data_IF_720820250014
#
_entry.id   IF_720820250014
#
_cell.length_a   1.000
_cell.length_b   1.000
_cell.length_c   1.000
_cell.angle_alpha   90.00
_cell.angle_beta   90.00
_cell.angle_gamma   90.00
#
_symmetry.space_group_name_H-M   'P 1'
#
loop_
_entity.id
_entity.type
_entity.pdbx_description
1 polymer ?
#
# COMPACT_ATOMS: atom_id res chain seq x y z
N UNK A 1 12.16 0.30 20.17
CA UNK A 1 10.92 0.22 18.09
C UNK A 1 10.11 -1.19 19.02
N UNK A 2 9.02 -0.62 19.10
CA UNK A 2 7.66 -1.75 19.45
C UNK A 2 7.51 -2.64 17.74
N UNK A 3 7.79 -3.53 17.49
CA UNK A 3 7.83 -4.38 16.59
C UNK A 3 6.65 -5.14 16.51
N UNK A 4 6.01 -4.58 15.42
CA UNK A 4 4.37 -4.72 15.53
C UNK A 4 4.25 -6.01 14.65
N UNK A 5 3.80 -7.04 15.12
CA UNK A 5 3.72 -8.41 14.28
C UNK A 5 1.94 -8.15 13.50
N UNK A 6 1.85 -7.65 12.81
CA UNK A 6 0.80 -8.12 12.02
C UNK A 6 0.33 -9.62 11.73
N UNK A 7 1.37 -10.53 11.51
CA UNK A 7 0.39 -11.87 11.38
C UNK A 7 -0.19 -12.58 12.51
N UNK A 8 -0.03 -12.14 13.59
CA UNK A 8 -1.16 -12.72 14.94
C UNK A 8 -2.52 -12.29 14.56
N UNK A 9 -2.45 -11.34 13.62
CA UNK A 9 -4.31 -10.54 13.49
C UNK A 9 -4.40 -11.44 12.10
N UNK A 10 -3.69 -11.74 10.86
CA UNK A 10 -3.76 -11.93 9.51
C UNK A 10 -5.26 -12.36 9.05
N UNK A 11 -5.98 -13.02 9.68
CA UNK A 11 -7.17 -13.83 9.65
C UNK A 11 -7.88 -12.73 9.69
N UNK A 12 -8.53 -12.46 10.72
CA UNK A 12 -8.88 -11.03 11.11
C UNK A 12 -8.74 -9.79 10.29
N UNK A 13 -7.97 -9.68 10.15
CA UNK A 13 -7.26 -8.76 9.51
C UNK A 13 -7.80 -8.99 7.78
N UNK A 14 -7.62 -9.85 7.17
CA UNK A 14 -8.00 -10.30 5.87
C UNK A 14 -9.79 -10.24 5.90
N UNK A 15 -10.57 -10.40 6.92
CA UNK A 15 -11.48 -10.82 7.21
C UNK A 15 -12.63 -9.43 7.59
N UNK A 16 -12.04 -8.45 7.93
CA UNK A 16 -12.79 -7.31 8.80
C UNK A 16 -12.05 -5.99 7.80
N UNK A 17 -10.74 -5.88 7.30
CA UNK A 17 -10.47 -5.23 6.31
C UNK A 17 -11.11 -4.34 5.47
N UNK A 18 -11.60 -3.45 5.34
CA UNK A 18 -12.41 -3.11 4.05
C UNK A 18 -11.40 -3.04 2.84
N UNK A 19 -11.28 -3.75 1.63
CA UNK A 19 -10.44 -3.09 0.42
C UNK A 19 -10.73 -1.69 -0.11
N UNK A 20 -9.54 -1.97 -0.88
CA UNK A 20 -9.85 -0.51 -2.05
C UNK A 20 -10.93 -0.40 -2.63
N UNK A 21 -12.28 -0.06 -3.18
CA UNK A 21 -13.56 0.07 -3.55
C UNK A 21 -13.41 -0.16 -5.13
N UNK A 22 -14.29 -0.57 -5.78
CA UNK A 22 -13.84 -0.64 -7.07
C UNK A 22 -13.25 0.38 -8.15
N UNK A 23 -14.14 1.58 -8.11
CA UNK A 23 -14.15 3.19 -8.28
C UNK A 23 -12.32 3.59 -8.52
N UNK A 24 -11.80 2.96 -7.03
CA UNK A 24 -10.37 3.78 -6.53
C UNK A 24 -9.47 3.02 -7.87
N UNK A 25 -9.73 1.47 -8.37
CA UNK A 25 -9.14 1.23 -9.49
C UNK A 25 -9.64 1.51 -11.03
N UNK A 26 -10.87 1.32 -11.60
CA UNK A 26 -11.03 2.07 -12.33
C UNK A 26 -10.48 3.49 -12.65
N UNK A 27 -10.52 4.61 -12.12
CA UNK A 27 -9.68 5.60 -11.65
C UNK A 27 -8.47 5.58 -12.43
N UNK A 28 -7.67 4.78 -11.57
CA UNK A 28 -6.35 4.54 -11.97
C UNK A 28 -6.06 3.99 -13.21
N UNK A 29 -7.34 3.00 -13.83
CA UNK A 29 -6.69 2.69 -15.13
C UNK A 29 -7.53 4.02 -16.16
N UNK A 30 -8.43 4.55 -15.79
CA UNK A 30 -8.52 5.73 -16.68
C UNK A 30 -8.09 7.09 -16.67
N UNK A 31 -7.56 7.21 -15.69
CA UNK A 31 -6.24 8.28 -15.81
C UNK A 31 -4.96 8.42 -16.22
N UNK A 32 -4.57 6.43 -16.60
CA UNK A 32 -3.51 5.95 -17.42
C UNK A 32 -2.35 5.81 -16.88
N UNK A 33 -2.32 5.82 -15.24
CA UNK A 33 -1.36 5.89 -13.96
C UNK A 33 -1.27 4.37 -14.18
N UNK A 34 -1.93 3.27 -14.15
CA UNK A 34 -1.77 2.27 -14.73
C UNK A 34 -2.66 1.33 -15.70
N UNK A 35 -1.80 0.85 -16.59
CA UNK A 35 -2.13 0.58 -18.16
C UNK A 35 -2.80 -0.55 -18.09
N UNK A 36 -3.94 -1.35 -18.78
CA UNK A 36 -3.95 -2.98 -18.53
C UNK A 36 -2.91 -3.86 -19.00
N UNK A 37 -2.55 -4.71 -18.44
CA UNK A 37 -1.61 -5.61 -19.20
C UNK A 37 -0.31 -5.16 -18.16
N UNK A 38 -0.26 -4.04 -17.70
CA UNK A 38 0.84 -3.97 -17.23
C UNK A 38 1.98 -5.01 -16.11
N UNK A 39 3.01 -4.63 -15.70
CA UNK A 39 3.65 -5.54 -15.00
C UNK A 39 3.41 -4.56 -13.79
N UNK A 40 2.99 -5.00 -12.17
CA UNK A 40 2.78 -4.22 -11.40
C UNK A 40 3.64 -4.88 -10.36
N UNK A 41 4.24 -4.17 -9.13
CA UNK A 41 5.27 -4.95 -7.87
C UNK A 41 4.07 -4.06 -6.91
N UNK A 42 3.10 -4.73 -5.47
CA UNK A 42 2.86 -4.23 -4.80
C UNK A 42 3.54 -4.43 -3.37
N UNK A 43 4.28 -3.37 -2.78
CA UNK A 43 5.31 -3.20 -2.20
C UNK A 43 4.44 -3.27 -0.79
N UNK A 44 4.53 -4.12 0.41
CA UNK A 44 3.79 -4.02 1.69
C UNK A 44 2.10 -4.40 1.31
N UNK A 45 2.21 -5.51 0.47
CA UNK A 45 0.93 -6.26 -0.27
C UNK A 45 0.15 -6.55 1.03
N UNK A 46 0.67 -7.00 2.44
CA UNK A 46 -0.32 -7.46 3.32
C UNK A 46 -1.47 -8.41 2.47
N UNK A 47 -2.57 -8.63 2.60
CA UNK A 47 -3.54 -9.70 2.48
C UNK A 47 -3.80 -9.62 0.56
N UNK A 48 -2.42 -8.80 0.03
CA UNK A 48 -2.96 -8.69 -1.40
C UNK A 48 -3.85 -7.68 -1.94
N UNK A 49 -4.63 -7.21 -0.98
CA UNK A 49 -5.85 -6.31 -1.54
C UNK A 49 -5.25 -5.38 -2.79
N UNK A 50 -4.66 -4.93 -2.84
CA UNK A 50 -4.35 -3.87 -3.81
C UNK A 50 -3.84 -5.05 -5.17
N UNK A 51 -3.09 -6.18 -4.88
CA UNK A 51 -2.17 -7.21 -5.98
C UNK A 51 -3.73 -7.57 -6.42
N UNK A 52 -4.41 -8.24 -5.40
CA UNK A 52 -5.62 -9.37 -6.38
C UNK A 52 -6.67 -7.95 -7.05
N UNK A 53 -6.42 -6.71 -6.51
CA UNK A 53 -7.97 -6.07 -7.51
C UNK A 53 -7.54 -5.70 -8.71
N UNK A 54 -5.97 -5.34 -9.01
CA UNK A 54 -4.90 -5.23 -10.02
C UNK A 54 -5.13 -6.22 -10.87
N UNK A 55 -4.74 -7.10 -10.39
CA UNK A 55 -5.15 -8.50 -11.24
C UNK A 55 -6.11 -9.00 -11.70
N UNK A 56 -7.33 -8.76 -11.08
CA UNK A 56 -8.74 -9.15 -11.50
C UNK A 56 -9.04 -7.97 -12.31
N UNK A 57 -8.06 -6.86 -13.15
CA UNK A 57 -8.16 -5.91 -14.06
C UNK A 57 -7.11 -6.29 -14.93
N UNK A 58 -6.76 -7.49 -15.28
CA UNK A 58 -5.21 -7.77 -16.24
C UNK A 58 -4.16 -7.71 -16.21
N UNK A 59 -3.76 -7.21 -14.94
CA UNK A 59 -2.54 -6.42 -14.60
C UNK A 59 -1.53 -8.42 -14.34
N UNK A 60 -0.21 -8.36 -14.66
CA UNK A 60 1.03 -9.22 -14.09
C UNK A 60 1.43 -9.09 -12.77
N UNK A 61 0.86 -9.25 -11.41
CA UNK A 61 1.00 -8.92 -10.09
C UNK A 61 1.73 -9.61 -9.54
N UNK A 62 2.83 -9.02 -8.86
CA UNK A 62 3.99 -9.58 -7.75
C UNK A 62 3.61 -8.46 -6.81
N UNK A 63 2.60 -9.40 -5.50
CA UNK A 63 2.91 -8.73 -4.26
C UNK A 63 4.23 -9.32 -3.21
N UNK A 64 4.87 -8.24 -2.31
CA UNK A 64 5.81 -8.44 -1.72
C UNK A 64 5.24 -8.23 -0.26
N UNK A 65 5.94 -9.07 0.97
CA UNK A 65 5.46 -8.60 1.90
C UNK A 65 6.49 -9.22 3.12
N UNK A 66 6.74 -8.56 4.01
CA UNK A 66 7.74 -9.14 5.22
C UNK A 66 6.98 -10.21 6.21
N UNK A 67 6.02 -10.37 6.22
CA UNK A 67 4.96 -11.24 6.90
C UNK A 67 4.47 -12.47 6.28
N UNK A 68 5.30 -13.02 6.80
CA UNK A 68 4.98 -14.60 6.09
C UNK A 68 3.56 -15.15 6.11
N UNK A 69 3.24 -14.83 7.63
CA UNK A 69 1.19 -15.05 7.49
C UNK A 69 0.64 -14.26 6.65
N UNK A 70 0.73 -13.00 6.88
CA UNK A 70 0.04 -12.39 5.55
C UNK A 70 0.06 -12.69 4.28
N UNK A 71 1.61 -13.13 3.34
CA UNK A 71 2.04 -13.69 2.26
C UNK A 71 0.97 -15.02 2.01
N UNK A 72 0.96 -15.65 3.43
CA UNK A 72 -0.19 -17.30 3.34
C UNK A 72 -1.65 -16.50 2.80
N UNK A 73 -1.93 -15.64 3.79
CA UNK A 73 -3.06 -15.10 3.46
C UNK A 73 -3.47 -14.86 1.92
N UNK A 74 -2.52 -13.74 1.51
CA UNK A 74 -3.20 -13.43 0.39
C UNK A 74 -2.90 -14.30 -0.34
N UNK A 75 -2.04 -15.70 -0.91
CA UNK A 75 -1.97 -16.73 -1.99
C UNK A 75 -3.57 -17.13 -1.65
N UNK A 76 -4.16 -17.47 -0.39
CA UNK A 76 -5.48 -18.31 -0.05
C UNK A 76 -6.51 -17.16 -0.71
N UNK A 77 -6.82 -16.22 -0.41
CA UNK A 77 -7.05 -15.61 -1.14
C UNK A 77 -7.60 -15.21 -2.93
N UNK A 78 -5.96 -14.91 -3.29
CA UNK A 78 -6.58 -15.08 -4.93
C UNK A 78 -6.59 -16.20 -4.99
N UNK A 79 -6.33 -17.46 -4.60
CA UNK A 79 -6.88 -18.70 -4.96
C UNK A 79 -8.17 -18.56 -4.81
N UNK A 80 -8.91 -18.57 -3.77
CA UNK A 80 -10.31 -18.32 -3.99
C UNK A 80 -11.01 -17.82 -4.95
N UNK A 81 -10.77 -16.63 -5.11
CA UNK A 81 -10.88 -15.49 -6.28
C UNK A 81 -10.46 -15.99 -8.06
N UNK A 82 -10.11 -17.01 -8.13
CA UNK A 82 -9.80 -17.39 -9.24
C UNK A 82 -8.35 -16.58 -10.05
N UNK A 83 -7.78 -15.74 -8.85
CA UNK A 83 -6.52 -14.79 -9.36
C UNK A 83 -5.31 -15.29 -9.14
N UNK A 84 -4.14 -14.98 -10.30
CA UNK A 84 -3.14 -15.25 -10.54
C UNK A 84 -2.22 -14.47 -9.84
N UNK A 85 -1.58 -14.21 -9.22
CA UNK A 85 -0.86 -13.32 -8.60
C UNK A 85 0.44 -14.02 -7.67
N UNK A 86 1.43 -13.99 -8.34
CA UNK A 86 2.81 -13.99 -7.65
C UNK A 86 2.77 -13.25 -6.06
N UNK A 87 3.16 -14.03 -5.28
CA UNK A 87 3.79 -13.22 -3.66
C UNK A 87 4.82 -13.98 -3.28
N UNK A 88 5.70 -12.74 -2.43
CA UNK A 88 7.30 -13.22 -2.18
C UNK A 88 7.24 -12.63 -0.61
N UNK A 89 7.95 -13.26 0.36
CA UNK A 89 8.35 -12.92 1.33
C UNK A 89 9.61 -12.09 0.93
N UNK A 90 9.33 -10.45 1.63
CA UNK A 90 10.91 -9.59 1.55
C UNK A 90 10.47 -8.12 2.09
N UNK A 91 11.62 -7.44 2.00
CA UNK A 91 11.75 -5.73 2.57
C UNK A 91 11.45 -4.92 1.30
N UNK A 92 10.77 -4.09 1.56
CA UNK A 92 10.52 -3.13 0.12
C UNK A 92 11.69 -2.24 0.02
N UNK A 93 12.41 -1.87 0.85
CA UNK A 93 13.76 -1.72 1.02
C UNK A 93 15.22 -1.94 0.42
N UNK A 94 14.71 -3.30 -0.07
CA UNK A 94 15.94 -4.26 -0.71
C UNK A 94 15.42 -5.61 -1.07
N UNK A 95 14.49 -5.68 -2.28
CA UNK A 95 13.45 -6.55 -3.14
C UNK A 95 14.02 -7.82 -3.41
N UNK A 96 15.78 -7.66 -4.18
CA UNK A 96 16.36 -8.39 -4.85
C UNK A 96 15.76 -8.64 -5.92
N UNK A 97 15.10 -7.59 -7.08
CA UNK A 97 14.32 -7.76 -8.02
C UNK A 97 14.58 -7.27 -9.49
N UNK A 98 14.99 -7.63 -10.25
CA UNK A 98 15.87 -6.68 -11.18
C UNK A 98 16.10 -5.39 -11.06
N UNK A 99 16.52 -4.66 -12.12
CA UNK A 99 16.29 -3.22 -12.58
C UNK A 99 15.03 -4.01 -13.39
N UNK A 100 14.30 -1.68 -13.90
CA UNK A 100 13.90 -1.51 -14.59
C UNK A 100 12.98 -2.78 -15.23
N UNK A 101 12.05 -3.61 -13.95
CA UNK A 101 11.38 -4.81 -14.32
C UNK A 101 9.97 -4.50 -14.02
N UNK A 102 9.47 -3.32 -13.65
CA UNK A 102 8.07 -3.09 -13.46
C UNK A 102 7.08 -1.67 -14.19
N UNK A 103 6.35 -1.81 -14.73
CA UNK A 103 5.64 -0.21 -15.49
C UNK A 103 5.05 0.13 -13.85
N UNK A 104 4.66 -0.80 -13.15
CA UNK A 104 4.18 0.43 -11.64
C UNK A 104 4.33 -0.44 -10.93
N UNK A 105 4.13 0.07 -9.63
CA UNK A 105 5.17 0.09 -7.94
C UNK A 105 3.88 0.47 -7.01
N UNK A 106 3.05 0.06 -6.33
CA UNK A 106 2.02 -0.20 -5.73
C UNK A 106 2.34 0.01 -4.03
N UNK A 107 1.79 1.04 -3.52
CA UNK A 107 2.18 0.70 -2.01
C UNK A 107 0.42 1.27 -1.06
N UNK A 108 -0.09 0.15 -0.76
CA UNK A 108 -1.31 0.57 -0.18
C UNK A 108 -1.35 0.42 1.08
N UNK A 109 -1.71 1.44 2.32
CA UNK A 109 -1.81 1.57 3.64
C UNK A 109 -0.08 1.24 4.65
N UNK A 110 0.36 1.34 3.72
CA UNK A 110 1.87 0.54 4.26
C UNK A 110 3.59 1.47 4.15
N UNK A 111 3.11 2.86 3.34
CA UNK A 111 4.15 3.46 2.93
C UNK A 111 4.77 4.41 4.16
N UNK A 112 4.30 4.96 5.45
CA UNK A 112 4.26 5.20 6.19
C UNK A 112 5.27 3.73 7.45
N UNK A 113 5.41 2.91 7.01
CA UNK A 113 6.35 1.84 7.89
C UNK A 113 7.70 1.71 7.54
N UNK A 114 7.99 2.46 6.08
CA UNK A 114 8.96 2.07 5.47
C UNK A 114 10.17 2.95 5.80
N UNK A 115 11.34 2.46 5.68
CA UNK A 115 12.61 3.45 5.25
C UNK A 115 12.42 4.01 4.04
N UNK A 116 11.46 5.22 3.70
CA UNK A 116 11.02 5.68 2.57
C UNK A 116 11.96 6.06 1.84
N UNK A 117 13.29 6.55 2.01
CA UNK A 117 14.35 7.60 1.35
C UNK A 117 15.19 6.39 0.55
N UNK A 118 15.14 5.10 1.42
CA UNK A 118 15.50 4.01 0.83
C UNK A 118 14.46 3.02 -0.21
N UNK A 119 13.28 3.01 0.25
CA UNK A 119 12.51 2.72 -0.50
C UNK A 119 11.76 3.66 -1.75
N UNK A 120 12.37 4.53 -2.11
CA UNK A 120 12.18 5.62 -2.62
C UNK A 120 13.01 5.27 -3.86
N UNK A 121 14.26 4.87 -3.48
CA UNK A 121 15.83 4.76 -4.14
C UNK A 121 15.59 3.40 -4.79
N UNK A 122 14.91 2.37 -4.65
CA UNK A 122 14.90 1.05 -4.66
C UNK A 122 13.37 0.97 -5.93
N UNK A 123 12.28 1.66 -5.19
CA UNK A 123 11.37 1.67 -6.45
C UNK A 123 11.83 2.18 -7.75
N UNK A 124 12.31 3.62 -7.80
CA UNK A 124 12.96 3.96 -8.66
C UNK A 124 13.87 3.06 -9.66
N UNK A 125 15.12 2.24 -8.98
CA UNK A 125 15.48 1.17 -9.81
C UNK A 125 14.69 0.17 -10.35
N UNK A 126 13.75 0.11 -9.63
CA UNK A 126 12.73 -1.34 -10.25
C UNK A 126 11.67 -0.67 -11.41
N UNK A 127 11.29 0.60 -11.54
CA UNK A 127 10.24 0.81 -12.72
C UNK A 127 11.45 1.38 -13.66
N UNK A 128 10.27 0.09 -14.49
CA UNK A 128 11.06 0.59 -16.10
C UNK A 128 10.70 2.50 -16.46
N UNK A 129 11.99 3.01 -17.74
CA UNK A 129 11.39 4.50 -18.07
C UNK A 129 10.04 5.10 -18.16
N UNK A 130 9.17 5.89 -17.75
CA UNK A 130 8.30 6.16 -17.63
C UNK A 130 7.21 5.31 -16.51
N UNK A 131 7.76 4.72 -15.97
CA UNK A 131 6.71 3.88 -14.78
C UNK A 131 6.12 4.49 -13.88
N UNK A 132 5.24 4.25 -13.53
CA UNK A 132 4.66 5.22 -12.69
C UNK A 132 4.35 4.41 -10.61
N UNK A 133 4.47 5.11 -9.78
CA UNK A 133 4.09 4.93 -8.33
C UNK A 133 3.00 5.27 -7.79
N UNK A 134 2.50 4.23 -7.04
CA UNK A 134 0.94 4.54 -6.56
C UNK A 134 0.89 4.55 -5.08
N UNK A 135 0.91 5.71 -4.07
CA UNK A 135 0.65 5.44 -2.88
C UNK A 135 -1.02 5.46 -2.43
N UNK A 136 -1.66 4.74 -1.98
CA UNK A 136 -2.50 4.80 -1.81
C UNK A 136 -3.33 4.55 -0.29
N UNK A 137 -3.88 5.45 -0.18
CA UNK A 137 -3.91 5.24 1.66
C UNK A 137 -5.77 5.54 1.53
N UNK A 138 -6.22 4.61 2.31
CA UNK A 138 -7.95 4.60 2.49
C UNK A 138 -7.92 4.91 3.84
N UNK A 139 -8.56 6.47 4.39
CA UNK A 139 -8.75 6.92 5.74
C UNK A 139 -10.10 7.62 5.54
N UNK A 140 -10.66 7.57 7.09
CA UNK A 140 -11.83 8.56 7.22
C UNK A 140 -11.27 10.04 7.19
N UNK A 141 -11.86 11.08 6.84
CA UNK A 141 -12.26 12.35 6.65
C UNK A 141 -12.62 12.78 7.92
N UNK A 142 -11.92 13.89 8.93
CA UNK A 142 -12.41 14.38 9.76
C UNK A 142 -13.11 15.53 9.39
N UNK A 143 -14.70 15.83 8.75
CA UNK A 143 -15.07 16.59 8.48
C UNK A 143 -15.67 17.31 9.33
N UNK A 144 -15.52 18.83 9.58
CA UNK A 144 -16.78 19.34 10.69
C UNK A 144 -17.59 19.20 11.46
N UNK A 145 -17.68 18.65 12.59
CA UNK A 145 -18.54 18.27 13.29
C UNK A 145 -19.45 16.60 12.80
N UNK A 146 -18.46 15.72 11.78
CA UNK A 146 -19.00 14.49 11.85
C UNK A 146 -18.40 14.01 12.89
N UNK A 147 -18.74 12.35 12.89
CA UNK A 147 -18.33 11.73 13.92
C UNK A 147 -16.74 11.41 14.07
N UNK A 148 -16.13 11.46 13.15
CA UNK A 148 -14.66 11.40 13.14
C UNK A 148 -13.73 12.68 13.23
N UNK A 149 -14.20 13.87 13.90
CA UNK A 149 -13.81 15.01 13.71
C UNK A 149 -13.62 14.96 15.32
N UNK A 150 -15.05 14.23 15.99
CA UNK A 150 -15.19 14.23 17.24
C UNK A 150 -14.34 13.06 17.73
N UNK A 151 -14.13 11.81 17.46
CA UNK A 151 -13.74 11.05 17.65
C UNK A 151 -11.52 11.41 17.32
N UNK A 152 -11.44 11.99 16.83
CA UNK A 152 -9.85 12.66 16.20
C UNK A 152 -9.73 13.53 17.59
N UNK A 153 -10.37 14.56 18.27
CA UNK A 153 -10.48 15.71 18.93
C UNK A 153 -10.36 14.78 20.50
N UNK A 154 -11.10 13.42 20.66
CA UNK A 154 -11.25 12.75 21.80
C UNK A 154 -9.50 11.99 21.44
N UNK A 155 -9.10 11.37 20.40
CA UNK A 155 -8.18 10.72 21.14
C UNK A 155 -6.86 12.28 21.26
N UNK A 156 -6.81 12.66 20.30
CA UNK A 156 -6.13 14.05 20.83
C UNK A 156 -5.80 14.91 21.95
N UNK A 157 -7.02 14.79 22.65
CA UNK A 157 -7.51 14.96 24.65
C UNK A 157 -6.52 13.79 25.34
N UNK A 158 -6.48 12.50 24.84
CA UNK A 158 -5.41 11.88 25.63
C UNK A 158 -4.49 11.39 25.00
N UNK A 159 -4.40 11.72 23.68
CA UNK A 159 -2.45 11.11 23.20
C UNK A 159 -2.20 12.74 22.39
N UNK A 160 -1.72 13.72 22.79
CA UNK A 160 -1.26 14.89 22.10
C UNK A 160 -0.02 14.47 21.04
N UNK A 161 0.36 13.50 21.48
CA UNK A 161 1.56 13.35 19.96
C UNK A 161 0.51 12.42 18.80
N UNK A 162 -0.38 12.20 18.80
CA UNK A 162 -1.32 11.38 18.17
C UNK A 162 -1.02 11.67 16.48
N UNK A 163 -0.85 13.14 16.28
CA UNK A 163 -0.44 14.06 14.60
C UNK A 163 0.94 13.50 14.43
N UNK A 164 1.67 14.12 15.61
CA UNK A 164 3.28 13.45 14.92
C UNK A 164 3.42 12.18 14.57
N UNK A 165 2.67 11.26 15.30
CA UNK A 165 3.26 9.88 14.60
C UNK A 165 2.28 9.38 13.24
N UNK A 166 1.23 10.18 13.29
CA UNK A 166 0.37 9.80 11.98
C UNK A 166 0.23 10.81 11.21
N UNK A 167 0.50 11.57 11.14
CA UNK A 167 0.94 12.77 9.97
C UNK A 167 -0.97 13.42 9.55
N UNK A 168 -1.98 13.52 10.39
CA UNK A 168 -2.76 14.00 9.58
C UNK A 168 -3.70 15.52 10.95
N UNK A 169 -2.70 16.10 10.94
CA UNK A 169 -3.18 17.65 11.11
C UNK A 169 -3.75 18.34 9.80
N UNK A 170 -4.79 18.19 10.15
CA UNK A 170 -5.78 19.28 9.47
C UNK A 170 -6.24 18.22 7.75
N UNK A 171 -5.72 17.00 7.71
CA UNK A 171 -6.37 16.75 6.78
C UNK A 171 -5.76 16.82 5.42
N UNK A 172 -4.30 17.12 5.76
CA UNK A 172 -3.21 16.89 4.84
C UNK A 172 -1.86 15.75 5.35
N UNK A 173 -1.88 14.91 4.58
CA UNK A 173 -1.52 13.71 4.96
C UNK A 173 0.28 14.43 4.70
N UNK A 174 1.76 13.83 5.41
CA UNK A 174 2.57 14.07 5.09
C UNK A 174 2.87 14.03 3.66
N UNK A 175 4.14 14.39 3.09
CA UNK A 175 4.43 15.07 1.85
C UNK A 175 5.51 13.63 1.50
N UNK A 176 5.00 12.60 1.42
CA UNK A 176 5.35 11.50 0.97
C UNK A 176 5.74 11.47 -0.58
N UNK A 177 5.32 12.28 -1.26
CA UNK A 177 5.96 12.66 -2.64
C UNK A 177 7.40 13.03 -2.51
N UNK A 178 7.47 13.76 -1.38
CA UNK A 178 8.92 14.27 -1.43
C UNK A 178 10.19 13.46 -1.46
N UNK A 179 9.86 12.06 -0.85
CA UNK A 179 10.96 11.35 -0.41
C UNK A 179 11.43 10.36 -2.21
N UNK A 180 10.00 10.57 -2.70
CA UNK A 180 10.01 10.12 -4.49
C UNK A 180 10.91 11.02 -5.69
N UNK A 181 10.62 12.37 -5.04
CA UNK A 181 11.24 13.45 -6.02
C UNK A 181 12.63 13.76 -5.29
N UNK A 182 13.18 13.27 -4.05
CA UNK A 182 14.16 13.27 -3.80
C UNK A 182 14.85 12.14 -4.67
N UNK A 183 14.38 10.97 -4.46
CA UNK A 183 15.16 9.92 -5.42
C UNK A 183 15.30 10.03 -6.92
N UNK A 184 14.77 11.09 -7.82
CA UNK A 184 14.60 11.23 -8.69
C UNK A 184 13.64 10.76 -10.01
#
# INVERSE_FOLDING_TARGET
FMEYDFGLTAQDYARHRAGFPAEFFDRVFADGTVNPNASLLDLGTGTGTLARGFAARGCSVMGMDISAQLIEQAKDLSLQQGLSVEFRLGKAEETGLPDESFDAVSAGQCWHWFDRPRVAQEVKRLLKPGGAVLIAHFDWLPLPGNVVDRTERLIQTYNPKWYERFGNKNGSYPDWFRDLREAG
#
